data_IF_174102881265
#
_entry.id   IF_174102881265
#
_cell.length_a   1.000
_cell.length_b   1.000
_cell.length_c   1.000
_cell.angle_alpha   90.00
_cell.angle_beta   90.00
_cell.angle_gamma   90.00
#
_symmetry.space_group_name_H-M   'P 1'
#
loop_
_entity.id
_entity.type
_entity.pdbx_description
1 polymer ?
#
# COMPACT_ATOMS: atom_id res chain seq x y z
N UNK A 1 -8.27 -17.31 -10.00
CA UNK A 1 -8.03 -16.13 -9.71
C UNK A 1 -7.91 -15.20 -10.88
N UNK A 2 -9.51 -13.85 -11.25
CA UNK A 2 -9.18 -13.51 -12.39
C UNK A 2 -7.98 -12.35 -12.57
N UNK A 3 -7.67 -13.14 -13.81
CA UNK A 3 -6.22 -11.62 -13.55
C UNK A 3 -6.76 -10.54 -14.13
N UNK A 4 -5.76 -9.27 -13.49
CA UNK A 4 -6.44 -7.89 -13.07
C UNK A 4 -5.20 -7.71 -14.70
N UNK A 5 -5.02 -6.90 -16.00
CA UNK A 5 -4.19 -6.88 -16.71
C UNK A 5 -3.75 -5.49 -16.48
N UNK A 6 -2.60 -5.21 -16.66
CA UNK A 6 -1.80 -4.04 -16.46
C UNK A 6 -2.09 -2.78 -17.29
N UNK A 7 -3.10 -3.06 -18.49
CA UNK A 7 -3.28 -1.95 -19.42
C UNK A 7 -4.95 -1.52 -18.71
N UNK A 8 -5.85 -1.90 -17.79
CA UNK A 8 -6.46 -2.04 -17.10
C UNK A 8 -6.65 -1.00 -15.72
N UNK A 9 -6.61 0.01 -16.44
CA UNK A 9 -6.28 1.31 -14.99
C UNK A 9 -8.03 1.41 -14.20
N UNK A 10 -8.99 1.70 -14.89
CA UNK A 10 -10.38 1.60 -14.05
C UNK A 10 -11.08 0.35 -14.46
N UNK A 11 -11.68 -0.30 -13.16
CA UNK A 11 -11.79 -1.51 -13.21
C UNK A 11 -13.46 -1.26 -12.19
N UNK A 12 -14.53 -1.84 -12.54
CA UNK A 12 -15.83 -2.14 -11.23
C UNK A 12 -15.38 -3.54 -10.36
N UNK A 13 -14.99 -3.37 -9.17
CA UNK A 13 -15.87 -4.07 -7.82
C UNK A 13 -16.58 -4.96 -8.40
N UNK A 14 -16.50 -6.04 -8.16
CA UNK A 14 -18.04 -7.36 -8.24
C UNK A 14 -18.61 -7.35 -7.07
N UNK A 15 -17.62 -6.81 -5.63
CA UNK A 15 -18.59 -7.49 -4.75
C UNK A 15 -18.97 -5.79 -3.95
N UNK A 16 -18.13 -4.35 -4.63
CA UNK A 16 -18.84 -3.31 -3.99
C UNK A 16 -19.55 -2.75 -4.81
N UNK A 17 -19.13 -3.01 -6.55
CA UNK A 17 -19.95 -2.57 -7.67
C UNK A 17 -19.34 -0.84 -7.86
N UNK A 18 -18.31 -0.62 -7.60
CA UNK A 18 -17.42 0.89 -7.29
C UNK A 18 -16.73 0.66 -8.29
N UNK A 19 -16.48 1.78 -9.38
CA UNK A 19 -15.26 2.03 -9.95
C UNK A 19 -13.76 2.58 -9.47
N UNK A 20 -12.67 1.59 -9.04
CA UNK A 20 -11.61 1.34 -8.94
C UNK A 20 -10.46 1.82 -9.54
N UNK A 21 -9.45 2.56 -9.19
CA UNK A 21 -8.36 2.81 -10.20
C UNK A 21 -7.22 2.10 -9.48
N UNK A 22 -6.60 1.17 -10.53
CA UNK A 22 -5.70 -0.03 -10.21
C UNK A 22 -4.62 0.59 -9.45
N UNK A 23 -3.89 1.67 -9.76
CA UNK A 23 -2.98 1.93 -9.41
C UNK A 23 -3.36 2.66 -7.98
N UNK A 24 -4.36 3.23 -7.46
CA UNK A 24 -4.62 4.25 -5.97
C UNK A 24 -4.87 2.36 -5.04
N UNK A 25 -5.53 1.71 -5.52
CA UNK A 25 -5.45 -0.10 -5.10
C UNK A 25 -4.04 -0.65 -4.69
N UNK A 26 -3.04 -0.58 -5.68
CA UNK A 26 -1.99 -1.58 -5.58
C UNK A 26 -1.11 -0.32 -4.36
N UNK A 27 -1.58 0.96 -4.51
CA UNK A 27 -0.54 2.00 -3.71
C UNK A 27 -1.47 1.58 -1.98
N UNK A 28 -2.94 1.39 -1.58
CA UNK A 28 -2.95 0.75 -0.72
C UNK A 28 -2.42 -0.54 0.11
N UNK A 29 -3.08 -0.81 -0.83
CA UNK A 29 -1.96 -2.74 -0.74
C UNK A 29 -0.11 -2.73 -0.22
N UNK A 30 -0.02 -1.80 -1.10
CA UNK A 30 1.64 -1.99 -0.81
C UNK A 30 2.10 -0.95 0.81
N UNK A 31 0.91 0.01 1.10
CA UNK A 31 0.84 0.58 2.66
C UNK A 31 0.42 -0.15 3.33
N UNK A 32 -0.42 -1.31 2.89
CA UNK A 32 -0.78 -2.00 4.17
C UNK A 32 -0.14 -2.84 4.41
N UNK A 33 0.63 -3.69 3.12
CA UNK A 33 1.98 -4.65 3.78
C UNK A 33 3.05 -4.00 4.39
N UNK A 34 3.39 -2.55 3.99
CA UNK A 34 4.61 -2.32 5.00
C UNK A 34 4.05 -2.47 6.46
N UNK A 35 2.99 -2.02 6.93
CA UNK A 35 2.60 -1.82 7.51
C UNK A 35 2.24 -3.05 8.47
N UNK A 36 2.06 -4.13 8.10
CA UNK A 36 1.81 -5.34 8.51
C UNK A 36 3.18 -5.96 8.80
N UNK A 37 4.48 -6.16 8.11
CA UNK A 37 5.86 -6.09 8.10
C UNK A 37 6.79 -5.53 9.17
N UNK A 38 6.34 -3.74 9.19
CA UNK A 38 6.69 -2.84 10.40
C UNK A 38 5.92 -3.71 12.20
N UNK A 39 5.05 -3.60 11.88
CA UNK A 39 4.36 -4.26 13.04
C UNK A 39 4.89 -5.81 13.33
N UNK A 40 5.01 -6.90 12.19
CA UNK A 40 5.72 -8.38 12.67
C UNK A 40 7.25 -7.60 13.11
N UNK A 41 7.91 -7.29 12.87
CA UNK A 41 8.93 -6.31 13.63
C UNK A 41 8.89 -6.42 14.95
N UNK A 42 7.72 -5.96 15.35
CA UNK A 42 7.74 -5.29 16.88
C UNK A 42 7.32 -4.28 16.59
N UNK A 43 7.78 -3.37 15.85
CA UNK A 43 7.57 -1.64 15.09
C UNK A 43 5.36 -1.25 15.88
N UNK A 44 5.65 -0.53 16.79
CA UNK A 44 4.30 0.13 17.05
C UNK A 44 4.14 1.53 16.10
N UNK A 45 3.44 1.04 14.94
CA UNK A 45 3.53 2.38 13.59
C UNK A 45 2.10 2.43 13.45
N UNK A 46 1.66 4.20 13.25
CA UNK A 46 0.40 4.37 12.85
C UNK A 46 0.81 5.16 11.92
N UNK A 47 0.51 4.54 10.40
CA UNK A 47 0.87 5.44 8.69
C UNK A 47 -0.26 6.45 8.87
N UNK A 48 -0.34 7.54 9.49
CA UNK A 48 -1.34 8.52 9.91
C UNK A 48 -0.88 9.75 8.52
N UNK A 49 -0.82 9.46 7.35
CA UNK A 49 -0.72 10.73 5.83
C UNK A 49 0.35 11.54 5.72
N UNK A 50 1.93 11.13 6.89
CA UNK A 50 2.40 12.30 6.39
C UNK A 50 3.28 12.06 4.80
N UNK A 51 3.67 13.18 4.33
CA UNK A 51 4.36 13.59 3.11
C UNK A 51 5.54 12.84 3.45
N UNK A 52 6.00 11.48 2.49
CA UNK A 52 7.17 10.81 2.73
C UNK A 52 8.49 11.69 3.21
N UNK A 53 9.07 11.40 4.03
CA UNK A 53 10.46 12.05 4.07
C UNK A 53 11.36 11.04 4.57
N UNK A 54 11.93 10.35 3.65
CA UNK A 54 12.99 9.53 3.74
C UNK A 54 14.18 10.11 4.63
N UNK A 55 14.13 10.02 5.53
CA UNK A 55 15.11 10.02 6.53
C UNK A 55 15.95 8.89 6.34
N UNK A 56 17.37 9.01 5.59
CA UNK A 56 18.30 7.65 6.11
C UNK A 56 18.69 8.50 7.36
N UNK A 57 19.22 7.98 7.87
CA UNK A 57 20.00 8.52 8.93
C UNK A 57 20.07 7.14 10.20
N UNK A 58 21.05 6.44 10.85
CA UNK A 58 22.71 6.23 10.24
C UNK A 58 22.72 5.44 11.29
N UNK A 59 23.35 3.92 10.98
CA UNK A 59 23.72 2.98 11.75
C UNK A 59 25.06 3.32 12.66
N UNK A 60 24.65 3.38 14.09
CA UNK A 60 25.85 3.93 14.85
C UNK A 60 26.79 2.80 14.97
N UNK A 61 27.94 2.89 14.45
CA UNK A 61 29.09 1.73 14.91
C UNK A 61 29.58 2.24 16.47
#
# INVERSE_FOLDING_TARGET
>A
MTEMPLHKRIWQCPVCGVEHDRDINAAINIRHKGILELKAAGLVVTAHGDPCKSVISTVAV
#
